data_IF_824043150644
#
_entry.id   IF_824043150644
#
_cell.length_a   1.000
_cell.length_b   1.000
_cell.length_c   1.000
_cell.angle_alpha   90.00
_cell.angle_beta   90.00
_cell.angle_gamma   90.00
#
_symmetry.space_group_name_H-M   'P 1'
#
loop_
_entity.id
_entity.type
_entity.pdbx_description
1 polymer ?
#
# COMPACT_ATOMS: atom_id res chain seq x y z
N UNK A 1 10.74 2.22 -4.97
CA UNK A 1 9.42 2.43 -4.36
C UNK A 1 9.16 1.69 -3.43
N UNK A 2 8.36 2.11 -2.66
CA UNK A 2 8.02 1.38 -1.21
C UNK A 2 6.41 1.58 -0.60
N UNK A 3 5.79 0.75 0.17
CA UNK A 3 4.42 1.48 0.62
C UNK A 3 4.53 0.76 2.51
N UNK A 4 3.68 1.52 2.94
CA UNK A 4 3.56 1.25 4.27
C UNK A 4 1.83 1.02 4.36
N UNK A 5 1.12 -0.06 4.92
CA UNK A 5 0.04 -0.09 5.31
C UNK A 5 -0.13 0.73 6.96
N UNK A 6 -1.17 1.35 7.04
CA UNK A 6 -1.54 2.51 8.12
C UNK A 6 -2.61 2.15 9.12
N UNK A 7 -3.70 1.51 7.87
CA UNK A 7 -4.90 0.91 8.48
C UNK A 7 -5.33 -0.54 7.72
N UNK A 8 -5.97 -1.48 8.80
CA UNK A 8 -6.21 -2.65 8.01
C UNK A 8 -7.80 -2.59 9.28
N UNK A 9 -8.73 -2.92 8.16
CA UNK A 9 -10.05 -3.26 8.44
C UNK A 9 -10.68 -4.91 8.41
N UNK A 10 -9.68 -5.83 8.61
CA UNK A 10 -10.18 -7.13 8.02
C UNK A 10 -9.83 -7.51 9.51
N UNK A 11 -8.62 -7.42 10.33
CA UNK A 11 -7.75 -7.84 10.97
C UNK A 11 -8.03 -6.36 12.39
N UNK A 12 -8.19 -7.32 13.58
CA UNK A 12 -7.91 -6.48 15.37
C UNK A 12 -6.38 -6.44 15.35
N UNK A 13 -5.92 -5.31 15.84
CA UNK A 13 -4.40 -5.11 15.98
C UNK A 13 -4.01 -6.53 16.96
N UNK A 14 -5.05 -7.09 17.87
CA UNK A 14 -4.14 -8.46 18.26
C UNK A 14 -4.34 -9.68 18.13
N UNK A 15 -4.94 -9.50 16.61
CA UNK A 15 -5.32 -10.46 15.61
C UNK A 15 -3.87 -11.11 14.97
N UNK A 16 -3.52 -12.75 14.49
CA UNK A 16 -2.97 -12.86 13.54
C UNK A 16 -2.84 -12.09 12.26
N UNK A 17 -2.12 -12.01 11.50
CA UNK A 17 -1.94 -11.42 10.15
C UNK A 17 -3.07 -9.69 9.75
N UNK A 18 -2.53 -9.29 11.21
CA UNK A 18 -2.56 -7.79 11.50
C UNK A 18 -1.33 -7.19 10.66
N UNK A 19 -1.99 -5.92 9.97
CA UNK A 19 -1.65 -5.52 8.77
C UNK A 19 -0.52 -4.25 9.30
N UNK A 20 -1.62 -3.39 10.05
CA UNK A 20 -1.29 -2.10 9.90
C UNK A 20 0.17 -1.69 10.51
N UNK A 21 1.25 -1.10 9.61
CA UNK A 21 2.68 -1.39 10.28
C UNK A 21 3.53 -1.88 9.16
N UNK A 22 3.00 -2.85 8.38
CA UNK A 22 3.28 -3.02 7.61
C UNK A 22 4.16 -2.95 6.50
N UNK A 23 5.30 -2.91 5.93
CA UNK A 23 6.23 -2.42 4.82
C UNK A 23 6.96 -3.34 3.93
N UNK A 24 7.01 -2.42 2.75
CA UNK A 24 7.38 -3.23 1.14
C UNK A 24 8.25 -2.67 0.52
N UNK A 25 8.69 -2.90 -0.76
CA UNK A 25 8.92 -4.50 -0.41
C UNK A 25 10.25 -4.93 0.40
N UNK A 26 10.51 -5.55 1.05
CA UNK A 26 11.62 -6.07 1.74
C UNK A 26 13.10 -5.97 1.27
N UNK A 27 13.13 -5.54 0.62
CA UNK A 27 14.13 -4.59 -0.54
C UNK A 27 14.16 -2.93 -0.41
N UNK A 28 13.02 -2.56 0.18
CA UNK A 28 12.75 -1.37 0.23
C UNK A 28 14.27 -0.40 1.07
N UNK A 29 14.32 0.41 0.66
CA UNK A 29 15.84 1.35 1.12
C UNK A 29 15.02 1.82 2.63
N UNK A 30 16.01 2.00 3.56
CA UNK A 30 15.03 2.02 5.05
C UNK A 30 14.97 4.02 5.18
N UNK A 31 15.66 4.77 4.30
CA UNK A 31 15.22 6.27 4.08
C UNK A 31 14.11 6.55 3.33
N UNK A 32 13.41 5.78 2.43
CA UNK A 32 12.24 5.67 2.54
C UNK A 32 11.13 5.37 2.88
N UNK A 33 11.60 4.14 3.92
CA UNK A 33 10.52 3.77 4.92
C UNK A 33 10.61 5.23 5.99
N UNK A 34 11.58 5.88 6.35
CA UNK A 34 11.63 6.66 7.50
C UNK A 34 10.55 7.60 6.74
N UNK A 35 10.69 7.78 5.44
CA UNK A 35 9.38 9.20 4.99
C UNK A 35 8.52 8.76 5.10
N UNK A 36 8.16 7.71 4.67
CA UNK A 36 6.68 6.60 4.65
C UNK A 36 6.15 7.04 6.32
N UNK A 37 7.01 6.64 7.16
CA UNK A 37 6.89 6.97 8.70
C UNK A 37 6.57 8.43 9.24
N UNK A 38 7.32 8.89 8.34
CA UNK A 38 6.67 10.43 8.86
C UNK A 38 5.72 11.16 8.06
N UNK A 39 4.81 10.24 7.64
CA UNK A 39 3.91 10.77 6.86
C UNK A 39 3.81 11.03 4.77
N UNK A 40 4.95 10.62 4.81
CA UNK A 40 5.11 11.20 3.26
C UNK A 40 4.47 10.06 2.47
N UNK A 41 4.59 10.00 1.03
CA UNK A 41 3.84 9.40 0.14
C UNK A 41 2.28 9.33 -0.26
N UNK A 42 2.16 8.96 -1.45
CA UNK A 42 0.77 9.08 -1.82
C UNK A 42 -0.44 7.82 -0.98
N UNK A 43 -1.22 8.58 -0.75
CA UNK A 43 -2.58 7.55 0.11
C UNK A 43 -3.20 6.74 -1.21
N UNK A 44 -2.86 5.52 -0.54
CA UNK A 44 -3.69 4.27 -1.33
C UNK A 44 -4.74 3.38 -0.54
N UNK A 45 -5.85 3.33 -0.91
CA UNK A 45 -6.46 1.95 -0.41
C UNK A 45 -6.34 0.52 -1.33
N UNK A 46 -6.88 -0.22 -1.07
CA UNK A 46 -6.67 -1.97 -1.35
C UNK A 46 -8.23 -2.35 -0.73
N UNK A 47 -9.01 -2.69 -1.79
CA UNK A 47 -10.68 -3.47 -2.08
C UNK A 47 -10.38 -4.92 -2.80
N UNK A 48 -11.59 -5.56 -1.92
CA UNK A 48 -11.71 -6.97 -2.51
C UNK A 48 -12.92 -7.06 -4.12
N UNK A 49 -13.12 -7.79 -4.48
CA UNK A 49 -13.97 -7.84 -5.83
C UNK A 49 -15.28 -7.24 -5.83
N UNK A 50 -16.02 -7.32 -4.64
CA UNK A 50 -17.23 -6.73 -3.93
C UNK A 50 -16.82 -5.04 -3.50
N UNK A 51 -15.69 -4.74 -3.58
CA UNK A 51 -15.25 -3.02 -3.44
C UNK A 51 -15.35 -2.85 -1.54
N UNK A 52 -14.97 -3.70 -0.84
CA UNK A 52 -15.13 -3.79 0.53
C UNK A 52 -13.19 -2.93 0.73
N UNK A 53 -13.10 -2.24 1.42
CA UNK A 53 -11.84 -1.51 1.90
C UNK A 53 -11.30 -2.41 2.52
N UNK A 54 -10.25 -3.18 2.72
CA UNK A 54 -9.65 -3.90 3.34
C UNK A 54 -8.22 -3.43 3.81
N UNK A 55 -7.69 -2.16 3.40
CA UNK A 55 -6.56 -1.47 3.51
C UNK A 55 -6.16 -0.53 3.31
N UNK A 56 -5.80 0.62 4.29
CA UNK A 56 -5.19 1.83 3.75
C UNK A 56 -4.01 1.98 3.56
N UNK A 57 -2.77 2.89 2.94
CA UNK A 57 -1.58 2.77 3.30
C UNK A 57 -0.74 3.97 2.27
N UNK A 58 0.12 3.86 2.50
CA UNK A 58 1.03 5.36 1.50
C UNK A 58 2.24 4.85 0.60
N UNK A 59 2.28 5.27 -0.34
CA UNK A 59 3.20 4.44 -1.79
C UNK A 59 3.77 5.47 -1.47
N UNK A 60 5.48 5.55 -2.01
CA UNK A 60 6.68 6.38 -2.27
C UNK A 60 7.18 5.73 -3.46
N UNK A 61 6.98 6.25 -4.52
CA UNK A 61 8.29 6.04 -5.59
C UNK A 61 9.77 6.56 -5.17
N UNK A 62 10.67 5.57 -5.55
CA UNK A 62 11.54 5.79 -5.08
C UNK A 62 12.73 5.62 -6.79
N UNK A 63 12.70 6.78 -7.49
CA UNK A 63 13.06 6.74 -8.52
C UNK A 63 14.60 6.14 -8.76
N UNK A 64 15.41 6.13 -7.65
CA UNK A 64 16.78 5.58 -8.09
C UNK A 64 16.96 4.30 -7.06
N UNK A 65 15.51 3.01 -6.84
CA UNK A 65 15.50 1.85 -6.33
C UNK A 65 15.92 1.31 -7.98
N UNK A 66 15.83 -0.12 -7.81
CA UNK A 66 16.29 -1.36 -8.53
C UNK A 66 14.87 -1.43 -8.87
N UNK A 67 14.35 -1.85 -10.89
CA UNK A 67 13.47 -1.71 -11.53
C UNK A 67 12.26 -2.30 -10.73
N UNK A 68 11.33 -2.54 -10.32
CA UNK A 68 10.36 -3.30 -9.71
C UNK A 68 9.71 -3.85 -11.10
N UNK A 69 9.68 -5.46 -11.21
CA UNK A 69 9.04 -6.16 -12.47
C UNK A 69 8.13 -6.04 -12.69
N UNK A 70 7.31 -4.94 -13.03
CA UNK A 70 5.75 -5.04 -12.86
C UNK A 70 5.58 -3.11 -12.83
N UNK A 71 4.12 -3.13 -12.68
CA UNK A 71 3.70 -1.87 -12.50
C UNK A 71 4.06 -1.08 -11.20
N UNK A 72 4.66 0.02 -10.94
CA UNK A 72 5.46 0.95 -9.25
C UNK A 72 3.95 0.54 -8.46
N UNK A 73 2.97 0.98 -9.03
CA UNK A 73 1.69 1.64 -8.56
C UNK A 73 1.12 -0.06 -8.05
N UNK A 74 1.07 -1.10 -8.45
CA UNK A 74 0.56 -2.31 -7.99
C UNK A 74 1.47 -3.37 -6.95
N UNK A 75 2.50 -2.47 -6.40
CA UNK A 75 3.33 -2.96 -5.63
C UNK A 75 2.92 -3.34 -4.57
N UNK A 76 1.97 -2.62 -3.61
CA UNK A 76 1.38 -3.12 -2.31
C UNK A 76 0.15 -4.12 -2.20
N UNK A 77 -0.50 -3.96 -3.75
CA UNK A 77 -1.41 -5.20 -4.01
C UNK A 77 -0.15 -6.28 -4.06
N UNK A 78 0.36 -6.40 -5.30
CA UNK A 78 1.27 -8.03 -5.59
C UNK A 78 2.20 -8.14 -4.28
N UNK A 79 2.91 -7.08 -3.39
CA UNK A 79 2.92 -7.68 -2.29
C UNK A 79 2.83 -8.26 -1.24
N UNK A 80 1.58 -7.62 -0.70
CA UNK A 80 0.57 -7.65 0.56
C UNK A 80 -1.07 -7.68 -0.36
N UNK A 81 -1.63 -7.29 -0.59
CA UNK A 81 -3.03 -7.11 -0.52
C UNK A 81 -3.77 -8.15 -1.27
N UNK A 82 -3.15 -8.81 -2.83
CA UNK A 82 -3.16 -10.46 -3.30
C UNK A 82 -3.27 -11.30 -2.19
N UNK A 83 -2.13 -11.62 -1.92
CA UNK A 83 -1.29 -12.57 -0.83
C UNK A 83 -1.75 -13.02 0.31
N UNK A 84 -2.06 -11.98 1.15
CA UNK A 84 -2.61 -11.80 2.48
C UNK A 84 -4.23 -11.95 2.74
N UNK A 85 -4.63 -11.35 1.76
CA UNK A 85 -6.23 -11.18 1.91
C UNK A 85 -7.22 -11.26 0.65
N UNK A 86 -6.50 -11.45 -0.25
CA UNK A 86 -7.44 -11.79 -1.65
C UNK A 86 -7.63 -10.43 -2.56
N UNK A 87 -7.19 -8.79 -1.94
CA UNK A 87 -7.37 -7.82 -2.18
C UNK A 87 -7.07 -8.13 -4.18
N UNK A 88 -8.57 -7.48 -4.62
CA UNK A 88 -7.70 -6.77 -6.43
C UNK A 88 -7.72 -6.03 -7.05
N UNK A 89 -8.48 -5.05 -6.16
CA UNK A 89 -8.53 -3.49 -6.65
C UNK A 89 -7.40 -2.76 -6.11
N UNK A 90 -6.39 -2.06 -6.11
CA UNK A 90 -6.03 -0.54 -5.56
C UNK A 90 -6.26 0.52 -6.17
N UNK A 91 -6.83 1.96 -5.25
CA UNK A 91 -6.75 3.41 -5.64
C UNK A 91 -5.94 4.04 -5.05
N UNK A 92 -5.52 4.99 -6.06
CA UNK A 92 -5.09 6.18 -5.35
C UNK A 92 -6.19 7.37 -5.12
N UNK A 93 -5.66 8.30 -3.77
CA UNK A 93 -6.30 9.80 -3.99
C UNK A 93 -6.16 10.85 -5.08
N UNK A 94 -6.71 11.21 -5.56
CA UNK A 94 -6.56 12.17 -6.32
C UNK A 94 -6.17 13.52 -5.24
N UNK A 95 -5.13 14.29 -5.63
CA UNK A 95 -5.02 15.32 -4.31
C UNK A 95 -6.02 16.65 -4.89
N UNK A 96 -6.20 17.00 -6.19
CA UNK A 96 -6.90 17.78 -6.48
C UNK A 96 -8.57 17.95 -6.20
N UNK A 97 -9.10 16.49 -6.31
CA UNK A 97 -10.68 16.21 -6.30
C UNK A 97 -10.78 15.66 -4.78
N UNK A 98 -9.70 14.43 -4.67
CA UNK A 98 -9.81 14.04 -2.94
C UNK A 98 -10.69 12.71 -3.64
N UNK A 99 -11.02 12.32 -4.81
CA UNK A 99 -11.64 11.05 -5.12
C UNK A 99 -10.62 9.80 -5.27
N UNK A 100 -11.32 8.95 -5.07
CA UNK A 100 -10.52 7.72 -5.10
C UNK A 100 -10.94 7.04 -6.88
N UNK A 101 -9.79 6.98 -7.32
CA UNK A 101 -9.73 5.93 -8.73
C UNK A 101 -8.58 5.33 -8.84
N UNK A 102 -9.29 3.90 -9.12
CA UNK A 102 -8.10 3.46 -9.40
C UNK A 102 -7.25 2.92 -10.70
N UNK A 103 -6.02 2.99 -10.55
CA UNK A 103 -5.30 2.95 -11.58
C UNK A 103 -5.74 1.29 -12.80
#
# INVERSE_FOLDING_TARGET
MAFLITRDFITGKHEEGYGAGVQGPRTARPSILTRLTAGEGEPFRMLDDDGYVYYHGRFLDDSDAEAYVGEAEFQPLDCYGTPNAGAVTIQYRDPATGAWTAL
#
